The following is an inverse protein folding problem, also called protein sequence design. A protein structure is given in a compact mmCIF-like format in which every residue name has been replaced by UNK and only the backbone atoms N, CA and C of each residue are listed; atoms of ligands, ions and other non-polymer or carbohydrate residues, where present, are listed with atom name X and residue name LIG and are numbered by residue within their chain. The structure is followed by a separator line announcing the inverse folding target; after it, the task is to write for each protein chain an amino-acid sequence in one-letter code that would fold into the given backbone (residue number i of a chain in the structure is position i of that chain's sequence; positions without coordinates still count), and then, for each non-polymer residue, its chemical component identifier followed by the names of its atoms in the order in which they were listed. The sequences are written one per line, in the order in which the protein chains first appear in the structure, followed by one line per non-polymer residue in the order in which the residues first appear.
data_IF_961180309775
#
_entry.id   IF_961180309775
#
_cell.length_a   1.000
_cell.length_b   1.000
_cell.length_c   1.000
_cell.angle_alpha   90.00
_cell.angle_beta   90.00
_cell.angle_gamma   90.00
#
_symmetry.space_group_name_H-M   'P 1'
#
loop_
_entity.id
_entity.type
_entity.pdbx_description
1 polymer ?
#
# COMPACT_ATOMS: atom_id res chain seq x y z
N UNK A 1 34.53 -3.78 -7.67
CA UNK A 1 33.36 -3.38 -6.79
C UNK A 1 32.33 -4.53 -7.20
N UNK A 2 31.56 -5.31 -5.99
CA UNK A 2 30.87 -5.99 -6.09
C UNK A 2 30.12 -6.41 -6.92
N UNK A 3 29.52 -7.32 -7.31
CA UNK A 3 28.63 -7.63 -8.67
C UNK A 3 27.24 -8.00 -7.71
N UNK A 4 26.25 -7.33 -8.51
CA UNK A 4 24.55 -7.82 -8.27
C UNK A 4 24.20 -9.41 -7.95
N UNK A 5 23.88 -9.72 -7.38
CA UNK A 5 23.66 -11.47 -7.40
C UNK A 5 22.29 -11.54 -7.90
N UNK A 6 21.65 -10.14 -8.32
CA UNK A 6 20.33 -10.28 -9.43
C UNK A 6 20.48 -9.96 -10.86
N UNK A 7 21.36 -8.76 -10.95
CA UNK A 7 21.26 -8.33 -12.38
C UNK A 7 22.46 -8.37 -12.98
N UNK A 8 23.65 -8.84 -12.02
CA UNK A 8 25.05 -8.89 -12.55
C UNK A 8 25.59 -7.71 -12.61
N UNK A 9 25.27 -6.08 -12.78
CA UNK A 9 25.75 -4.79 -12.86
C UNK A 9 26.87 -4.77 -11.32
N UNK A 10 27.64 -3.76 -11.62
CA UNK A 10 28.73 -3.45 -10.38
C UNK A 10 27.67 -2.74 -9.50
N UNK A 11 27.72 -2.59 -8.26
CA UNK A 11 27.02 -1.95 -6.89
C UNK A 11 28.25 -1.50 -6.65
N UNK A 12 28.17 -0.21 -6.86
CA UNK A 12 28.56 1.29 -6.69
C UNK A 12 28.35 1.40 -5.12
N UNK A 13 29.45 2.39 -4.33
CA UNK A 13 29.35 2.92 -2.79
C UNK A 13 27.85 3.94 -2.75
N UNK A 14 27.48 4.05 -3.93
CA UNK A 14 26.47 5.17 -3.78
C UNK A 14 24.99 4.54 -4.30
N UNK A 15 24.68 3.13 -4.13
CA UNK A 15 23.79 2.77 -4.53
C UNK A 15 23.29 1.70 -3.21
N UNK A 16 22.08 1.53 -3.22
CA UNK A 16 21.32 1.04 -2.06
C UNK A 16 21.40 -0.38 -2.28
N UNK A 17 22.21 -0.95 -1.26
CA UNK A 17 21.99 -2.34 -1.10
C UNK A 17 22.21 -3.02 0.36
N UNK A 18 22.18 -4.11 0.05
CA UNK A 18 22.31 -5.23 1.19
C UNK A 18 22.98 -6.18 0.94
N UNK A 19 23.65 -7.17 1.56
CA UNK A 19 24.83 -8.36 1.94
C UNK A 19 23.82 -9.76 2.46
N UNK A 20 24.10 -10.61 1.68
CA UNK A 20 23.46 -11.96 2.00
C UNK A 20 24.43 -12.08 3.37
N UNK A 21 23.94 -12.33 4.49
CA UNK A 21 24.89 -12.58 5.73
C UNK A 21 25.17 -13.87 5.93
N UNK A 22 24.70 -14.53 4.40
CA UNK A 22 24.76 -16.18 4.39
C UNK A 22 26.59 -16.29 3.91
N UNK A 23 27.44 -16.95 4.78
CA UNK A 23 28.68 -17.01 4.68
C UNK A 23 28.79 -17.86 3.58
N UNK A 24 27.97 -19.21 2.87
CA UNK A 24 28.35 -19.26 1.71
C UNK A 24 27.45 -18.80 0.17
N UNK A 25 27.22 -17.45 0.55
CA UNK A 25 26.80 -16.81 -0.40
C UNK A 25 27.36 -15.16 -0.55
N UNK A 26 27.70 -14.25 0.24
CA UNK A 26 28.22 -13.19 0.85
C UNK A 26 28.02 -12.19 -0.38
N UNK A 27 27.14 -12.78 -1.32
CA UNK A 27 26.12 -11.95 -2.13
C UNK A 27 25.84 -10.35 -2.03
N UNK A 28 26.20 -9.40 -2.82
CA UNK A 28 25.94 -7.81 -2.99
C UNK A 28 24.73 -8.07 -3.90
N UNK A 29 23.88 -7.17 -3.15
CA UNK A 29 22.28 -7.05 -3.90
C UNK A 29 22.00 -5.57 -4.28
N UNK A 30 21.83 -4.93 -5.13
CA UNK A 30 21.20 -3.53 -5.09
C UNK A 30 19.61 -3.92 -4.52
N UNK A 31 19.06 -2.80 -4.09
CA UNK A 31 17.82 -2.86 -3.72
C UNK A 31 16.56 -3.11 -4.17
N UNK A 32 16.98 -1.97 -5.41
CA UNK A 32 16.03 -2.11 -6.44
C UNK A 32 15.38 -3.59 -7.33
N UNK A 33 16.82 -3.82 -6.81
CA UNK A 33 16.73 -5.19 -7.66
C UNK A 33 16.30 -6.73 -7.10
N UNK A 34 15.51 -6.26 -5.42
CA UNK A 34 14.86 -6.75 -4.46
C UNK A 34 13.61 -6.65 -4.74
N UNK A 35 13.45 -5.83 -5.36
CA UNK A 35 11.91 -5.23 -4.66
C UNK A 35 11.69 -4.30 -3.34
N UNK A 36 13.03 -3.95 -2.83
CA UNK A 36 12.78 -3.79 -1.21
C UNK A 36 13.02 -2.30 -1.18
N UNK A 37 11.61 -1.83 -0.86
CA UNK A 37 11.30 -0.34 -0.76
C UNK A 37 13.01 0.26 0.40
N UNK A 38 13.30 1.45 0.04
CA UNK A 38 14.07 2.27 1.23
C UNK A 38 13.74 2.07 2.30
N UNK A 39 12.48 2.40 2.67
CA UNK A 39 11.49 2.22 4.09
C UNK A 39 12.20 0.51 4.68
N UNK A 40 11.84 -0.26 3.91
CA UNK A 40 11.98 -1.74 4.40
C UNK A 40 13.87 -1.80 4.66
N UNK A 41 14.61 -1.05 4.07
CA UNK A 41 16.10 -1.02 4.03
C UNK A 41 16.40 -0.36 5.29
N UNK A 42 15.45 0.62 5.68
CA UNK A 42 16.00 1.20 6.60
C UNK A 42 15.95 0.56 7.92
N UNK A 43 14.35 0.46 8.23
CA UNK A 43 14.30 -0.46 9.04
C UNK A 43 14.87 -1.91 9.59
N UNK A 44 15.19 -2.67 8.72
CA UNK A 44 16.29 -3.67 8.63
C UNK A 44 17.62 -2.81 9.23
N UNK A 45 17.86 -1.61 8.58
CA UNK A 45 19.31 -1.32 9.27
C UNK A 45 19.34 -0.83 10.83
N UNK A 46 18.02 -0.21 11.02
CA UNK A 46 17.41 0.59 12.22
C UNK A 46 17.44 -0.71 13.43
N UNK A 47 16.77 -1.45 12.94
CA UNK A 47 16.22 -2.88 14.16
C UNK A 47 17.91 -4.01 13.99
N UNK A 48 18.85 -3.62 13.34
CA UNK A 48 19.93 -4.65 13.03
C UNK A 48 19.63 -6.00 12.49
N UNK A 49 18.06 -6.41 11.94
CA UNK A 49 17.94 -7.45 11.83
C UNK A 49 18.43 -7.37 10.04
N UNK A 50 19.50 -6.22 9.15
CA UNK A 50 20.39 -6.53 8.27
C UNK A 50 21.44 -7.33 8.50
N UNK A 51 22.02 -8.01 10.28
CA UNK A 51 23.00 -8.56 9.69
C UNK A 51 22.15 -10.17 9.21
N UNK A 52 21.65 -10.39 9.73
CA UNK A 52 20.58 -11.88 9.37
C UNK A 52 20.25 -11.86 8.19
N UNK A 53 19.44 -10.80 7.56
CA UNK A 53 19.10 -10.73 6.30
C UNK A 53 20.20 -11.75 5.57
N UNK A 54 19.11 -12.73 4.72
CA UNK A 54 19.71 -13.44 3.56
C UNK A 54 18.51 -13.57 2.35
N UNK A 55 19.37 -13.80 1.23
CA UNK A 55 18.62 -14.13 0.08
C UNK A 55 18.06 -15.20 -0.57
N UNK A 56 16.96 -14.65 -1.14
CA UNK A 56 16.09 -15.69 -1.38
C UNK A 56 16.29 -17.06 -1.88
N UNK A 57 17.58 -17.65 -2.45
CA UNK A 57 18.24 -18.76 -2.69
C UNK A 57 19.06 -18.92 -1.02
N UNK A 58 19.69 -18.69 -0.64
CA UNK A 58 20.06 -18.91 0.56
C UNK A 58 19.07 -19.29 1.91
N UNK A 59 17.74 -18.56 1.90
CA UNK A 59 16.42 -19.04 2.49
C UNK A 59 15.94 -20.51 1.92
N UNK A 60 15.83 -20.60 0.88
CA UNK A 60 16.16 -21.69 0.35
C UNK A 60 16.93 -23.23 0.41
N UNK A 61 17.84 -22.87 0.56
CA UNK A 61 19.14 -23.73 1.00
C UNK A 61 19.24 -23.89 2.41
N UNK A 62 18.70 -23.35 3.06
CA UNK A 62 19.06 -23.36 4.68
C UNK A 62 17.66 -24.13 5.02
N UNK A 63 16.41 -24.49 4.38
CA UNK A 63 15.72 -25.20 4.69
C UNK A 63 16.14 -26.47 4.51
N UNK A 64 17.00 -27.32 3.43
CA UNK A 64 17.55 -28.29 3.26
C UNK A 64 18.78 -29.12 3.81
N UNK A 65 19.49 -27.78 5.00
CA UNK A 65 20.53 -28.71 5.60
C UNK A 65 20.58 -28.08 6.81
N UNK A 66 20.34 -29.02 8.21
CA UNK A 66 21.13 -29.06 9.37
C UNK A 66 22.53 -28.45 9.59
N UNK A 67 23.04 -27.40 10.23
CA UNK A 67 24.21 -27.27 10.67
C UNK A 67 25.17 -28.38 11.19
N UNK A 68 25.79 -29.51 10.16
CA UNK A 68 26.77 -30.11 10.75
C UNK A 68 28.21 -29.35 11.29
N UNK A 69 28.78 -28.92 12.28
CA UNK A 69 30.26 -28.74 12.61
C UNK A 69 31.10 -29.81 12.98
N UNK A 70 31.90 -30.41 12.71
CA UNK A 70 32.54 -31.27 12.76
C UNK A 70 33.29 -31.30 14.02
N UNK A 71 33.36 -32.71 14.77
CA UNK A 71 34.51 -32.77 15.20
C UNK A 71 34.68 -34.22 15.56
N UNK A 72 35.60 -34.68 14.63
CA UNK A 72 36.57 -36.02 14.82
C UNK A 72 35.97 -37.21 16.03
N UNK A 73 35.54 -38.04 15.63
CA UNK A 73 36.14 -39.91 15.37
C UNK A 73 35.30 -40.68 14.85
N UNK A 74 36.30 -41.27 14.31
CA UNK A 74 35.82 -42.89 13.89
C UNK A 74 34.71 -43.76 14.68
N UNK A 75 33.59 -43.89 13.95
CA UNK A 75 32.75 -45.17 14.30
C UNK A 75 31.14 -45.11 13.70
N UNK A 76 30.92 -45.74 12.81
CA UNK A 76 29.47 -46.27 12.65
C UNK A 76 29.04 -46.67 13.86
N UNK A 77 27.30 -46.18 14.16
CA UNK A 77 26.44 -46.91 14.75
C UNK A 77 25.45 -46.79 14.01
N UNK A 78 24.63 -47.18 13.49
CA UNK A 78 23.08 -47.50 13.81
C UNK A 78 21.84 -46.74 14.08
N UNK A 79 21.40 -45.82 12.85
CA UNK A 79 20.04 -44.78 13.35
C UNK A 79 18.81 -45.72 14.23
N UNK A 80 19.05 -45.36 15.40
CA UNK A 80 17.15 -45.27 15.57
C UNK A 80 16.65 -44.06 15.50
N UNK A 81 15.90 -43.98 14.85
CA UNK A 81 14.71 -42.79 14.62
C UNK A 81 14.21 -42.75 15.95
N UNK A 82 14.91 -41.82 16.79
CA UNK A 82 13.82 -41.03 17.91
C UNK A 82 13.08 -40.06 17.23
N UNK A 83 11.99 -40.30 16.39
CA UNK A 83 10.89 -39.64 15.91
C UNK A 83 10.28 -38.14 16.91
N UNK A 84 10.51 -37.79 17.40
CA UNK A 84 9.64 -37.06 18.08
C UNK A 84 9.95 -35.64 18.31
N UNK A 85 11.20 -35.14 18.74
CA UNK A 85 11.65 -33.69 18.81
C UNK A 85 11.93 -33.42 17.66
N UNK A 86 12.21 -33.38 16.53
CA UNK A 86 12.57 -32.85 15.36
C UNK A 86 11.34 -32.43 14.88
N UNK A 87 10.01 -33.06 15.04
CA UNK A 87 8.76 -32.70 14.72
C UNK A 87 8.14 -31.37 15.58
N UNK A 88 8.44 -31.39 16.89
CA UNK A 88 8.47 -30.09 18.12
C UNK A 88 8.93 -28.97 17.42
N UNK A 89 10.32 -28.77 16.88
CA UNK A 89 11.09 -27.19 16.93
C UNK A 89 10.62 -27.61 15.03
N UNK A 90 10.21 -28.08 14.44
CA UNK A 90 9.32 -27.89 12.84
C UNK A 90 7.81 -27.04 13.26
N UNK A 91 7.41 -27.92 14.09
CA UNK A 91 6.15 -26.91 15.06
C UNK A 91 6.38 -25.47 15.09
N UNK A 92 7.04 -25.54 15.64
CA UNK A 92 7.70 -23.77 16.27
C UNK A 92 8.17 -23.11 14.99
N UNK A 93 8.85 -23.26 14.46
CA UNK A 93 9.28 -22.86 13.15
C UNK A 93 7.99 -22.28 12.39
N UNK A 94 7.05 -23.41 12.13
CA UNK A 94 5.70 -23.49 11.37
C UNK A 94 4.81 -22.15 12.07
N UNK A 95 4.88 -21.54 13.43
CA UNK A 95 4.34 -21.28 14.15
C UNK A 95 4.57 -20.28 14.05
N UNK A 96 6.10 -19.80 13.36
CA UNK A 96 6.66 -18.32 13.50
C UNK A 96 6.85 -17.93 12.16
N UNK A 97 6.87 -18.57 11.29
CA UNK A 97 6.22 -18.29 9.71
C UNK A 97 4.54 -17.66 9.69
N UNK A 98 4.05 -18.30 10.50
CA UNK A 98 2.59 -18.09 10.25
C UNK A 98 2.33 -17.00 10.73
N UNK A 99 2.81 -16.22 12.53
CA UNK A 99 2.59 -15.32 12.87
C UNK A 99 3.48 -14.18 11.85
N UNK A 100 4.53 -13.97 11.42
CA UNK A 100 5.05 -13.17 10.67
C UNK A 100 4.78 -13.05 9.42
N UNK A 101 3.97 -14.38 8.69
CA UNK A 101 3.05 -13.85 7.55
C UNK A 101 1.90 -12.95 7.53
N UNK A 102 0.81 -13.64 9.19
CA UNK A 102 -0.17 -12.57 9.19
C UNK A 102 -0.26 -11.53 9.93
N UNK A 103 1.41 -10.96 10.65
CA UNK A 103 1.52 -9.29 10.77
C UNK A 103 1.93 -8.77 9.10
N UNK A 104 2.84 -9.79 8.18
CA UNK A 104 2.85 -8.49 6.72
C UNK A 104 1.73 -8.62 6.47
N UNK A 105 0.71 -9.63 6.08
CA UNK A 105 -0.33 -9.89 5.47
C UNK A 105 -1.13 -8.58 5.89
N UNK A 106 -1.69 -8.68 7.77
CA UNK A 106 -1.96 -7.33 8.64
C UNK A 106 -1.79 -6.38 8.48
N UNK A 107 -0.45 -6.15 8.10
CA UNK A 107 -0.09 -4.16 7.95
C UNK A 107 -0.29 -4.08 6.25
N UNK A 108 0.08 -4.74 5.56
CA UNK A 108 -0.22 -4.50 3.75
C UNK A 108 -1.42 -4.22 3.92
N UNK A 109 -2.41 -5.05 4.05
CA UNK A 109 -3.90 -5.21 4.11
C UNK A 109 -4.50 -3.76 4.74
N UNK A 110 -3.79 -2.79 6.12
CA UNK A 110 -4.54 -2.16 6.56
C UNK A 110 -4.15 -0.83 5.61
N UNK A 111 -2.79 -0.60 5.58
CA UNK A 111 -2.01 -0.14 4.53
C UNK A 111 -2.95 0.14 2.68
N UNK A 112 -2.82 -0.86 2.46
CA UNK A 112 -3.80 -0.61 1.70
C UNK A 112 -5.40 0.00 1.79
N UNK A 113 -6.01 -0.55 2.75
CA UNK A 113 -7.29 -0.21 3.18
C UNK A 113 -7.35 1.73 3.54
N UNK A 114 -5.74 2.41 4.33
CA UNK A 114 -6.02 2.92 4.83
C UNK A 114 -6.06 4.14 3.25
N UNK A 115 -5.18 3.76 2.26
CA UNK A 115 -4.61 4.65 0.91
C UNK A 115 -6.41 4.56 0.56
N UNK A 116 -7.24 3.59 -0.27
CA UNK A 116 -8.26 3.59 -0.52
C UNK A 116 -9.05 3.96 -0.10
N UNK A 117 -8.79 4.11 1.37
CA UNK A 117 -10.21 5.19 2.61
C UNK A 117 -9.91 6.41 2.50
N UNK A 118 -9.12 7.31 1.84
CA UNK A 118 -8.35 8.55 2.14
C UNK A 118 -8.85 8.84 0.93
N UNK A 119 -8.47 8.13 -0.53
CA UNK A 119 -8.73 8.33 -1.87
C UNK A 119 -10.30 8.82 -2.09
N UNK A 120 -11.11 7.65 -1.64
CA UNK A 120 -12.67 7.41 -1.68
C UNK A 120 -12.86 8.72 -1.11
N UNK A 121 -12.83 9.39 0.24
CA UNK A 121 -13.47 9.87 1.31
C UNK A 121 -12.86 11.60 0.37
N UNK A 122 -11.13 11.69 -0.24
CA UNK A 122 -11.36 12.77 -1.24
C UNK A 122 -11.71 12.94 -2.50
N UNK A 123 -12.61 11.61 -2.89
CA UNK A 123 -13.31 12.02 -3.84
C UNK A 123 -14.58 12.15 -3.10
N UNK A 124 -15.11 11.49 -2.74
CA UNK A 124 -16.31 12.10 -1.99
C UNK A 124 -16.31 13.79 -1.86
N UNK A 125 -15.42 14.34 -1.29
CA UNK A 125 -15.33 15.58 -0.66
C UNK A 125 -15.12 16.76 -1.67
N UNK A 126 -14.56 16.12 -3.44
CA UNK A 126 -14.47 16.82 -4.11
C UNK A 126 -16.29 16.87 -4.61
N UNK A 127 -16.99 15.98 -4.76
CA UNK A 127 -18.32 16.03 -5.12
C UNK A 127 -19.26 16.62 -4.65
N UNK A 128 -19.41 16.37 -3.06
CA UNK A 128 -19.76 17.08 -2.41
C UNK A 128 -19.64 18.69 -2.44
N UNK A 129 -18.01 19.74 -2.93
CA UNK A 129 -18.03 20.69 -3.13
C UNK A 129 -18.23 21.17 -4.51
N UNK A 130 -18.64 20.65 -5.34
CA UNK A 130 -19.01 20.50 -6.53
C UNK A 130 -20.66 20.49 -6.60
N UNK A 131 -21.29 19.64 -5.77
CA UNK A 131 -22.56 19.70 -6.24
C UNK A 131 -23.14 20.75 -5.36
N UNK A 132 -22.41 21.36 -4.48
CA UNK A 132 -22.89 22.28 -3.35
C UNK A 132 -22.40 23.82 -4.14
N UNK A 133 -21.31 23.88 -5.21
CA UNK A 133 -21.42 25.45 -5.64
C UNK A 133 -22.82 25.23 -6.92
N UNK A 134 -23.29 23.96 -7.37
CA UNK A 134 -24.16 23.56 -8.33
C UNK A 134 -25.35 23.96 -7.62
N UNK A 135 -25.61 23.68 -6.87
CA UNK A 135 -27.28 24.57 -6.19
C UNK A 135 -26.81 25.68 -6.04
N UNK A 136 -25.96 26.24 -5.22
CA UNK A 136 -25.90 27.70 -4.99
C UNK A 136 -25.90 28.26 -6.51
N UNK A 137 -25.25 28.05 -7.38
CA UNK A 137 -25.62 28.44 -8.69
C UNK A 137 -27.13 28.55 -9.12
N UNK A 138 -27.69 27.52 -9.08
CA UNK A 138 -28.95 27.26 -9.45
C UNK A 138 -30.20 28.16 -8.40
N UNK A 139 -29.76 28.09 -6.78
CA UNK A 139 -30.28 29.11 -6.16
C UNK A 139 -30.38 30.16 -6.59
N UNK A 140 -29.60 30.90 -6.82
CA UNK A 140 -29.33 32.59 -7.73
C UNK A 140 -30.21 32.60 -8.77
N UNK A 141 -29.88 31.40 -9.57
CA UNK A 141 -30.78 31.45 -11.11
C UNK A 141 -31.92 31.19 -11.03
N UNK A 142 -32.92 30.55 -10.16
CA UNK A 142 -33.86 30.62 -9.31
C UNK A 142 -34.37 31.86 -8.74
N UNK A 143 -33.80 33.04 -8.24
CA UNK A 143 -33.79 34.07 -7.55
C UNK A 143 -33.86 35.05 -8.19
N UNK A 144 -33.77 34.82 -9.57
CA UNK A 144 -33.46 35.86 -10.47
C UNK A 144 -35.06 35.63 -11.51
N UNK A 145 -35.11 34.86 -11.88
CA UNK A 145 -36.02 34.05 -12.49
C UNK A 145 -37.34 34.47 -11.40
N UNK A 146 -37.74 34.49 -10.16
CA UNK A 146 -38.65 34.68 -9.51
C UNK A 146 -38.70 36.35 -9.71
N UNK A 147 -38.01 37.13 -9.39
CA UNK A 147 -37.37 38.60 -9.90
C UNK A 147 -38.00 38.97 -11.19
N UNK A 148 -37.97 38.37 -12.36
CA UNK A 148 -38.30 38.31 -13.99
C UNK A 148 -39.38 38.32 -13.57
N UNK A 149 -39.95 36.92 -13.52
CA UNK A 149 -41.71 36.80 -13.40
C UNK A 149 -42.59 37.89 -12.36
N UNK A 150 -42.34 38.52 -11.36
CA UNK A 150 -42.42 39.51 -10.06
C UNK A 150 -43.11 40.57 -11.69
N UNK A 151 -41.82 40.84 -12.18
CA UNK A 151 -41.63 41.89 -12.71
C UNK A 151 -42.49 41.53 -14.16
N UNK A 152 -42.88 40.91 -15.05
CA UNK A 152 -43.56 40.55 -16.28
C UNK A 152 -45.37 40.56 -15.47
N UNK A 153 -44.96 40.07 -14.24
CA UNK A 153 -46.42 40.16 -13.56
C UNK A 153 -46.97 41.68 -13.44
N UNK A 154 -46.45 42.36 -13.00
CA UNK A 154 -46.62 44.11 -12.94
C UNK A 154 -46.88 44.46 -14.22
N UNK A 155 -46.45 44.40 -14.97
CA UNK A 155 -46.31 44.70 -16.74
C UNK A 155 -47.74 44.55 -16.97
N UNK A 156 -48.35 43.14 -16.78
CA UNK A 156 -49.59 42.33 -17.33
C UNK A 156 -50.43 43.05 -16.45
N UNK A 157 -50.33 43.87 -15.38
CA UNK A 157 -51.33 43.64 -14.50
C UNK A 157 -51.60 45.87 -15.04
N UNK A 158 -50.34 46.51 -15.32
CA UNK A 158 -50.52 47.77 -16.01
C UNK A 158 -51.43 47.54 -17.33
N UNK A 159 -50.84 46.71 -18.11
CA UNK A 159 -51.15 46.67 -20.02
C UNK A 159 -52.92 46.04 -19.75
N UNK A 160 -53.19 45.41 -18.76
CA UNK A 160 -54.60 45.11 -18.40
C UNK A 160 -55.45 45.55 -18.33
N UNK A 161 -55.16 46.89 -17.00
CA UNK A 161 -55.94 48.20 -16.62
C UNK A 161 -55.74 49.04 -18.14
N UNK A 162 -54.77 49.45 -18.92
CA UNK A 162 -54.78 50.20 -20.43
C UNK A 162 -55.62 49.68 -20.86
N UNK A 163 -55.89 48.44 -21.91
CA UNK A 163 -56.55 48.04 -22.42
C UNK A 163 -58.09 47.75 -22.09
N UNK A 164 -58.68 47.96 -20.57
CA UNK A 164 -59.75 48.23 -19.89
C UNK A 164 -60.07 49.65 -20.07
N UNK A 165 -59.05 50.44 -20.10
CA UNK A 165 -59.76 51.88 -20.33
C UNK A 165 -59.80 52.37 -21.50
N UNK A 166 -59.51 51.85 -22.46
CA UNK A 166 -59.55 51.05 -24.05
C UNK A 166 -60.48 50.90 -24.57
N UNK A 167 -61.29 50.03 -23.45
CA UNK A 167 -62.55 49.25 -24.52
C UNK A 167 -63.95 50.64 -24.46
N UNK A 168 -64.37 50.70 -25.95
CA UNK A 168 -65.05 51.84 -25.86
C UNK A 168 -66.47 51.46 -25.41
N UNK A 169 -67.30 52.51 -24.39
CA UNK A 169 -68.45 51.75 -23.83
C UNK A 169 -69.48 52.28 -24.66
N UNK A 170 -69.65 51.21 -25.12
CA UNK A 170 -71.17 50.74 -25.68
C UNK A 170 -72.30 49.92 -25.37
#
# INVERSE_FOLDING_TARGET
MPKCGVCAAAVSRYDDSIICASSSCAQTFHTKCLDVSLESLQALKTSGNIKVWRCDACKLKHNLIPPTTESSNTESPSIVVAGNGSVAWCNADIAWCNADIENIVSTKVKYAINIITEDIINLLRREIKLMSGNNNALSIELSELKKEVQNLKSENHELKDVVNNLKPQY
#
